data_IF_933943953914
#
_entry.id   IF_933943953914
#
_cell.length_a   1.000
_cell.length_b   1.000
_cell.length_c   1.000
_cell.angle_alpha   90.00
_cell.angle_beta   90.00
_cell.angle_gamma   90.00
#
_symmetry.space_group_name_H-M   'P 1'
#
loop_
_entity.id
_entity.type
_entity.pdbx_description
1 polymer ?
#
# COMPACT_ATOMS: atom_id res chain seq x y z
N UNK A 1 -31.32 -20.13 -13.44
CA UNK A 1 -30.44 -19.97 -14.22
C UNK A 1 -28.84 -19.72 -13.69
N UNK A 2 -28.39 -19.64 -14.50
CA UNK A 2 -26.75 -19.46 -13.71
C UNK A 2 -26.06 -18.12 -14.08
N UNK A 3 -25.72 -17.61 -13.04
CA UNK A 3 -24.68 -15.99 -13.17
C UNK A 3 -23.82 -16.83 -14.70
N UNK A 4 -23.58 -14.94 -15.13
CA UNK A 4 -22.42 -15.30 -16.11
C UNK A 4 -21.34 -15.60 -15.70
N UNK A 5 -20.32 -16.04 -16.11
CA UNK A 5 -18.97 -17.04 -15.92
C UNK A 5 -17.83 -15.48 -15.32
N UNK A 6 -18.24 -14.42 -16.32
CA UNK A 6 -17.51 -13.14 -16.28
C UNK A 6 -17.60 -12.19 -15.32
N UNK A 7 -18.82 -12.24 -14.73
CA UNK A 7 -19.46 -11.90 -13.20
C UNK A 7 -19.00 -11.94 -11.89
N UNK A 8 -18.69 -13.56 -12.34
CA UNK A 8 -18.42 -14.26 -10.69
C UNK A 8 -16.97 -14.24 -10.36
N UNK A 9 -16.97 -14.59 -9.40
CA UNK A 9 -15.64 -14.54 -8.26
C UNK A 9 -14.54 -15.72 -9.00
N UNK A 10 -13.20 -15.22 -9.45
CA UNK A 10 -12.27 -15.90 -9.23
C UNK A 10 -11.92 -17.20 -8.69
N UNK A 11 -11.81 -18.28 -8.36
CA UNK A 11 -11.61 -19.33 -7.77
C UNK A 11 -10.00 -19.71 -7.76
N UNK A 12 -9.57 -19.86 -9.15
CA UNK A 12 -8.06 -20.34 -9.38
C UNK A 12 -7.91 -20.09 -11.23
N UNK A 13 -6.49 -20.10 -11.49
CA UNK A 13 -5.88 -19.63 -12.70
C UNK A 13 -7.23 -20.38 -13.32
N UNK A 14 -7.70 -19.15 -14.18
CA UNK A 14 -8.39 -19.89 -15.62
C UNK A 14 -10.14 -20.30 -15.11
N UNK A 15 -10.35 -19.89 -13.83
CA UNK A 15 -11.39 -20.53 -13.27
C UNK A 15 -12.10 -19.50 -12.47
N UNK A 16 -13.46 -19.41 -12.96
CA UNK A 16 -14.54 -19.00 -12.06
C UNK A 16 -15.21 -19.78 -11.20
N UNK A 17 -16.36 -19.63 -10.21
CA UNK A 17 -17.48 -20.45 -9.27
C UNK A 17 -18.56 -19.62 -9.90
N UNK A 18 -19.51 -20.46 -10.41
CA UNK A 18 -20.86 -19.71 -10.94
C UNK A 18 -21.90 -20.36 -10.10
N UNK A 19 -22.74 -19.75 -9.86
CA UNK A 19 -23.71 -20.01 -8.47
C UNK A 19 -24.96 -19.70 -9.49
N UNK A 20 -25.91 -20.63 -8.53
CA UNK A 20 -27.29 -20.85 -9.34
C UNK A 20 -28.21 -20.46 -8.37
N UNK A 21 -29.70 -20.50 -7.97
CA UNK A 21 -30.58 -20.14 -6.97
C UNK A 21 -31.53 -21.46 -7.61
N UNK A 22 -31.71 -22.19 -6.90
CA UNK A 22 -32.70 -23.10 -7.00
C UNK A 22 -34.02 -23.02 -5.65
N UNK A 23 -34.97 -23.67 -5.59
CA UNK A 23 -36.08 -23.69 -5.36
C UNK A 23 -36.83 -25.04 -5.09
N UNK A 24 -37.47 -25.23 -3.97
CA UNK A 24 -38.53 -26.30 -4.04
C UNK A 24 -40.32 -26.00 -4.80
N UNK A 25 -40.29 -26.86 -6.23
CA UNK A 25 -41.62 -25.99 -6.31
C UNK A 25 -42.41 -27.45 -6.19
N UNK A 26 -43.64 -27.28 -5.83
CA UNK A 26 -45.37 -28.28 -6.07
C UNK A 26 -44.99 -28.33 -7.87
N UNK A 27 -45.99 -29.59 -8.18
CA UNK A 27 -46.35 -30.26 -9.34
C UNK A 27 -47.50 -28.71 -9.95
N UNK A 28 -48.21 -27.83 -8.93
CA UNK A 28 -48.75 -26.67 -9.06
C UNK A 28 -48.15 -25.64 -9.23
N UNK A 29 -46.90 -25.84 -9.44
CA UNK A 29 -46.14 -24.61 -9.60
C UNK A 29 -45.85 -23.57 -8.07
N UNK A 30 -46.21 -24.18 -7.25
CA UNK A 30 -45.87 -23.48 -5.60
C UNK A 30 -44.72 -23.36 -4.82
N UNK A 31 -43.93 -22.63 -5.02
CA UNK A 31 -42.64 -22.70 -4.10
C UNK A 31 -42.62 -23.07 -2.60
N UNK A 32 -42.44 -24.33 -2.76
CA UNK A 32 -42.23 -24.75 -1.29
C UNK A 32 -41.16 -24.61 -0.47
N UNK A 33 -40.93 -24.71 1.07
CA UNK A 33 -39.82 -24.41 2.12
C UNK A 33 -38.63 -25.82 1.24
N UNK A 34 -37.78 -25.61 1.61
CA UNK A 34 -36.35 -26.36 1.20
C UNK A 34 -36.46 -27.94 2.33
N UNK A 35 -37.20 -28.05 3.32
CA UNK A 35 -37.49 -29.10 3.86
C UNK A 35 -38.73 -30.20 3.38
N UNK A 36 -39.34 -29.97 2.25
CA UNK A 36 -40.21 -30.56 1.29
C UNK A 36 -39.39 -31.08 0.18
N UNK A 37 -38.41 -30.75 -0.24
CA UNK A 37 -37.84 -31.18 -1.18
C UNK A 37 -36.80 -32.51 -0.67
N UNK A 38 -36.60 -33.85 -1.68
CA UNK A 38 -36.00 -34.78 -0.94
C UNK A 38 -33.77 -34.16 -1.45
N UNK A 39 -33.65 -34.26 -0.70
CA UNK A 39 -32.32 -33.54 -0.38
C UNK A 39 -31.05 -34.24 -1.36
N UNK A 40 -31.20 -35.20 -1.87
CA UNK A 40 -30.24 -36.11 -2.60
C UNK A 40 -30.65 -36.01 -3.99
N UNK A 41 -31.99 -35.13 -4.50
CA UNK A 41 -32.41 -34.83 -5.58
C UNK A 41 -31.90 -33.46 -6.04
N UNK A 42 -31.64 -32.89 -4.91
CA UNK A 42 -30.96 -31.75 -5.32
C UNK A 42 -29.99 -31.24 -6.71
N UNK A 43 -30.42 -30.34 -7.53
CA UNK A 43 -29.01 -29.74 -8.23
C UNK A 43 -28.22 -29.23 -8.33
N UNK A 44 -27.16 -29.45 -8.88
CA UNK A 44 -25.62 -28.79 -8.60
C UNK A 44 -25.91 -26.62 -8.43
N UNK A 45 -25.71 -26.54 -6.89
CA UNK A 45 -25.79 -25.28 -6.73
C UNK A 45 -24.55 -24.44 -7.57
N UNK A 46 -23.76 -25.46 -7.45
CA UNK A 46 -22.11 -23.99 -7.72
C UNK A 46 -21.55 -24.78 -8.63
N UNK A 47 -20.99 -24.09 -9.86
CA UNK A 47 -20.01 -24.87 -10.63
C UNK A 47 -18.83 -24.39 -10.89
N UNK A 48 -17.64 -24.66 -11.40
CA UNK A 48 -16.64 -24.16 -12.13
C UNK A 48 -16.93 -23.45 -13.76
N UNK A 49 -16.41 -22.25 -13.53
CA UNK A 49 -16.54 -22.53 -15.88
C UNK A 49 -15.49 -21.67 -15.65
N UNK A 50 -14.65 -21.48 -17.11
CA UNK A 50 -13.52 -20.84 -17.89
C UNK A 50 -13.52 -19.72 -17.69
N UNK A 51 -13.00 -18.92 -17.08
CA UNK A 51 -12.66 -17.55 -17.18
C UNK A 51 -11.39 -16.88 -17.13
N UNK A 52 -10.90 -16.31 -18.47
CA UNK A 52 -9.71 -16.01 -18.86
C UNK A 52 -9.21 -14.77 -17.82
N UNK A 53 -10.12 -14.20 -17.52
CA UNK A 53 -9.88 -12.82 -17.08
C UNK A 53 -9.19 -13.34 -15.44
N UNK A 54 -9.40 -14.60 -15.00
CA UNK A 54 -8.97 -14.83 -13.60
C UNK A 54 -7.72 -15.58 -13.86
N UNK A 55 -6.39 -14.18 -13.69
CA UNK A 55 -5.32 -14.69 -14.08
C UNK A 55 -4.45 -14.12 -12.47
N UNK A 56 -3.81 -14.29 -12.01
CA UNK A 56 -2.97 -13.61 -10.67
C UNK A 56 -2.21 -12.54 -11.34
N UNK A 57 -2.03 -11.35 -10.96
CA UNK A 57 -1.06 -10.53 -11.31
C UNK A 57 -0.22 -9.89 -9.56
N UNK A 58 0.91 -9.87 -10.23
CA UNK A 58 1.18 -8.69 -8.77
C UNK A 58 0.98 -7.20 -9.81
N UNK A 59 -0.17 -6.41 -8.42
CA UNK A 59 0.10 -5.10 -8.59
C UNK A 59 1.26 -4.24 -8.03
N UNK A 60 1.92 -3.51 -8.76
CA UNK A 60 3.15 -2.91 -7.64
C UNK A 60 2.53 -1.57 -7.56
N UNK A 61 3.01 -1.44 -5.95
CA UNK A 61 2.97 0.02 -5.56
C UNK A 61 4.29 1.02 -5.83
N UNK A 62 3.67 2.22 -5.53
CA UNK A 62 5.13 3.22 -5.41
C UNK A 62 6.18 2.91 -4.60
N UNK A 63 6.97 3.86 -4.79
CA UNK A 63 8.06 3.22 -3.84
C UNK A 63 7.62 4.22 -2.86
N UNK A 64 8.56 4.23 -1.53
CA UNK A 64 8.21 5.12 -0.06
C UNK A 64 9.69 5.97 -0.94
N UNK A 65 9.52 6.88 0.25
CA UNK A 65 10.75 7.95 0.32
C UNK A 65 12.18 6.99 0.74
N UNK A 66 13.29 7.39 0.52
CA UNK A 66 13.99 7.16 1.05
C UNK A 66 14.74 7.30 2.39
N UNK A 67 15.03 6.02 2.64
CA UNK A 67 15.10 6.06 4.40
C UNK A 67 16.82 6.71 4.56
N UNK A 68 17.56 7.35 3.36
CA UNK A 68 19.00 7.66 3.60
C UNK A 68 18.55 8.96 4.41
N UNK A 69 19.52 9.16 4.90
CA UNK A 69 20.05 10.73 5.19
C UNK A 69 21.03 11.60 3.93
N UNK A 70 20.89 13.04 3.96
CA UNK A 70 21.53 13.88 3.08
C UNK A 70 22.58 13.22 2.12
N UNK A 71 23.19 12.70 0.84
CA UNK A 71 23.98 12.33 0.38
C UNK A 71 24.72 10.89 0.52
N UNK A 72 24.10 10.34 1.34
CA UNK A 72 24.55 8.99 2.17
C UNK A 72 23.36 7.78 1.29
N UNK A 73 23.64 6.64 1.71
CA UNK A 73 22.96 5.45 0.71
C UNK A 73 21.91 5.22 1.45
N UNK A 74 20.49 4.35 1.60
CA UNK A 74 19.75 3.96 2.24
C UNK A 74 18.51 3.17 1.23
N UNK A 75 17.68 2.89 2.13
CA UNK A 75 16.84 1.52 1.15
C UNK A 75 15.34 2.33 0.82
N UNK A 76 14.79 1.81 -0.36
CA UNK A 76 12.93 1.81 -0.46
C UNK A 76 12.05 1.22 -0.72
N UNK A 77 11.56 1.05 0.01
CA UNK A 77 10.70 -0.23 -0.25
C UNK A 77 9.19 -0.13 -0.84
N UNK A 78 8.45 -0.80 -1.17
CA UNK A 78 7.29 -0.95 -2.12
C UNK A 78 6.37 -2.05 -1.74
N UNK A 79 4.86 -1.69 -2.00
CA UNK A 79 3.99 -2.62 -1.82
C UNK A 79 3.80 -3.74 -2.76
N UNK A 80 3.44 -5.19 -2.70
CA UNK A 80 2.88 -5.43 -3.93
C UNK A 80 1.33 -6.16 -3.29
N UNK A 81 0.61 -6.27 -4.13
CA UNK A 81 -0.78 -6.91 -4.20
C UNK A 81 -0.73 -7.46 -5.19
N UNK A 82 -1.42 -8.84 -4.53
CA UNK A 82 -1.44 -10.12 -5.73
C UNK A 82 -3.11 -10.18 -5.88
N UNK A 83 -3.79 -9.75 -6.99
CA UNK A 83 -4.54 -9.45 -7.27
C UNK A 83 -5.30 -10.00 -8.85
N UNK A 84 -6.91 -9.91 -9.46
CA UNK A 84 -6.91 -10.84 -10.53
C UNK A 84 -6.75 -9.73 -11.59
N UNK A 85 -6.67 -9.67 -12.38
CA UNK A 85 -6.32 -9.12 -13.95
C UNK A 85 -7.81 -8.39 -14.21
N UNK A 86 -8.83 -9.41 -14.57
CA UNK A 86 -10.01 -9.10 -14.78
C UNK A 86 -10.54 -7.70 -13.44
N UNK A 87 -11.05 -8.06 -12.37
CA UNK A 87 -11.20 -7.55 -11.38
C UNK A 87 -10.43 -6.66 -10.55
N UNK A 88 -9.04 -6.34 -10.55
CA UNK A 88 -8.78 -6.09 -9.55
C UNK A 88 -8.60 -5.91 -7.95
N UNK A 89 -9.04 -7.32 -7.97
CA UNK A 89 -9.66 -7.47 -6.55
C UNK A 89 -8.80 -8.41 -5.74
N UNK A 90 -8.47 -8.79 -4.84
CA UNK A 90 -7.45 -9.57 -4.28
C UNK A 90 -7.52 -10.85 -4.93
N UNK A 91 -6.14 -11.51 -5.08
CA UNK A 91 -6.33 -12.80 -5.98
C UNK A 91 -5.61 -14.23 -4.91
N UNK A 92 -5.72 -13.87 -3.47
CA UNK A 92 -5.13 -14.50 -2.25
C UNK A 92 -3.67 -15.12 -2.58
N UNK A 93 -3.95 -16.28 -2.93
CA UNK A 93 -2.44 -17.70 -3.69
C UNK A 93 -2.07 -17.03 -5.57
N UNK A 94 -2.91 -16.88 -5.92
CA UNK A 94 -2.76 -16.96 -7.75
C UNK A 94 -1.84 -16.57 -8.12
N UNK A 95 -1.14 -15.63 -7.40
CA UNK A 95 0.65 -14.81 -7.56
C UNK A 95 1.70 -16.01 -7.15
N UNK A 96 1.56 -16.99 -6.57
CA UNK A 96 2.34 -17.95 -5.66
C UNK A 96 3.63 -18.18 -6.63
N UNK A 97 3.26 -18.67 -7.90
CA UNK A 97 4.70 -19.16 -8.93
C UNK A 97 5.28 -18.39 -10.27
N UNK A 98 4.23 -16.87 -9.82
CA UNK A 98 4.83 -15.55 -10.69
C UNK A 98 6.02 -15.38 -10.40
N UNK A 99 7.04 -14.76 -10.84
CA UNK A 99 8.01 -14.04 -10.66
C UNK A 99 7.48 -13.15 -9.84
N UNK A 100 8.01 -12.85 -8.53
CA UNK A 100 8.18 -11.63 -7.55
C UNK A 100 8.47 -9.98 -7.85
N UNK A 101 8.22 -9.30 -7.98
CA UNK A 101 9.34 -8.41 -8.44
C UNK A 101 9.58 -7.95 -6.90
N UNK A 102 10.66 -7.08 -7.28
CA UNK A 102 12.01 -6.76 -5.80
C UNK A 102 10.68 -5.54 -5.09
N UNK A 103 11.07 -5.83 -3.76
CA UNK A 103 10.31 -4.93 -2.75
C UNK A 103 11.04 -3.72 -2.16
N UNK A 104 12.08 -4.00 -2.42
CA UNK A 104 13.34 -3.43 -1.94
C UNK A 104 14.26 -2.31 -3.06
N UNK A 105 15.17 -1.66 -3.62
CA UNK A 105 16.06 -1.17 -3.76
C UNK A 105 16.50 -0.15 -2.67
N UNK A 106 18.14 -0.03 -3.55
CA UNK A 106 18.56 0.74 -2.97
C UNK A 106 18.63 1.98 -3.72
N UNK A 107 19.04 3.04 -2.65
CA UNK A 107 18.67 4.50 -2.90
C UNK A 107 19.61 5.60 -2.29
N UNK A 108 20.10 6.83 -2.97
CA UNK A 108 21.05 8.39 -2.14
C UNK A 108 20.15 9.30 -2.02
N UNK A 109 20.39 9.53 -0.71
CA UNK A 109 19.70 10.71 -0.41
C UNK A 109 20.16 12.05 -1.18
N UNK A 110 18.76 12.72 -0.79
CA UNK A 110 19.35 14.30 -1.94
C UNK A 110 20.06 15.07 -0.95
N UNK A 111 20.68 16.21 -2.06
CA UNK A 111 21.81 17.18 -1.63
C UNK A 111 21.72 17.15 -0.36
N UNK A 112 22.52 17.44 0.62
CA UNK A 112 22.53 18.66 2.10
C UNK A 112 22.41 19.73 1.56
N UNK A 113 21.68 20.50 1.71
CA UNK A 113 21.03 21.96 2.40
C UNK A 113 21.43 21.97 3.39
N UNK A 114 23.09 22.40 3.01
CA UNK A 114 24.00 23.47 4.02
C UNK A 114 22.94 24.78 4.25
N UNK A 115 22.06 25.21 5.24
CA UNK A 115 22.23 26.27 5.12
C UNK A 115 23.06 27.74 4.43
N UNK A 116 22.88 27.74 3.43
CA UNK A 116 24.04 28.43 2.41
C UNK A 116 23.64 30.47 3.11
N UNK A 117 25.01 30.50 4.06
CA UNK A 117 24.62 31.60 4.90
C UNK A 117 23.67 31.87 6.09
N UNK A 118 23.95 31.20 7.01
CA UNK A 118 23.22 32.12 7.97
C UNK A 118 24.01 33.29 8.07
N UNK A 119 23.88 34.77 7.33
CA UNK A 119 24.06 36.19 7.63
C UNK A 119 24.44 36.07 9.03
N UNK A 120 25.84 35.92 9.80
CA UNK A 120 25.49 36.46 11.03
C UNK A 120 24.85 37.35 12.00
N UNK A 121 24.12 36.51 12.21
CA UNK A 121 23.01 37.78 12.88
C UNK A 121 22.78 37.60 14.71
N UNK A 122 22.78 38.67 15.79
CA UNK A 122 22.16 38.68 16.78
C UNK A 122 20.48 38.11 16.36
N UNK A 123 20.22 37.12 16.89
CA UNK A 123 18.98 36.48 17.55
C UNK A 123 18.19 37.23 18.18
N UNK A 124 18.71 38.18 19.00
CA UNK A 124 18.40 38.44 20.56
C UNK A 124 18.57 39.85 20.49
N UNK A 125 17.42 40.44 21.54
CA UNK A 125 17.81 41.99 21.75
C UNK A 125 18.84 42.36 22.84
N UNK A 126 19.13 41.31 23.58
CA UNK A 126 20.36 40.80 24.92
C UNK A 126 21.74 40.66 24.51
N UNK A 127 21.50 41.06 23.46
CA UNK A 127 23.19 40.14 22.57
C UNK A 127 24.56 41.38 23.62
N UNK A 128 24.24 42.90 23.69
CA UNK A 128 24.80 43.47 24.41
C UNK A 128 25.18 43.30 26.01
N UNK A 129 24.53 42.59 26.67
CA UNK A 129 24.47 41.91 27.90
C UNK A 129 25.19 40.69 28.01
N UNK A 130 25.20 39.98 26.78
CA UNK A 130 26.01 38.98 27.06
C UNK A 130 27.39 38.83 26.79
N UNK A 131 28.07 40.11 25.83
CA UNK A 131 29.04 40.35 25.55
C UNK A 131 29.46 41.29 27.57
N UNK A 132 28.56 42.18 27.72
CA UNK A 132 29.07 42.59 28.95
C UNK A 132 29.43 42.05 29.47
N UNK A 133 28.37 40.55 30.26
CA UNK A 133 28.71 39.39 30.96
C UNK A 133 29.99 38.59 30.96
N UNK A 134 30.95 38.63 29.36
CA UNK A 134 31.61 38.05 29.20
C UNK A 134 30.88 36.26 28.77
N UNK A 135 29.83 36.74 28.28
CA UNK A 135 29.17 35.43 28.25
C UNK A 135 29.02 34.58 26.89
N UNK A 136 30.31 35.60 25.66
CA UNK A 136 30.76 35.53 24.72
C UNK A 136 31.30 34.14 24.60
N UNK A 137 31.94 33.33 25.60
CA UNK A 137 33.06 31.98 25.83
C UNK A 137 31.71 31.10 25.85
N UNK A 138 30.52 30.93 25.69
CA UNK A 138 29.93 30.06 25.65
C UNK A 138 29.42 29.88 24.72
N UNK A 139 29.51 28.66 23.70
CA UNK A 139 28.57 28.05 22.53
C UNK A 139 27.55 28.44 21.88
N UNK A 140 26.75 28.61 23.18
CA UNK A 140 25.05 29.04 23.06
C UNK A 140 25.21 30.12 22.86
N UNK A 141 25.56 31.20 23.34
CA UNK A 141 25.52 32.47 22.89
C UNK A 141 26.19 33.21 21.78
N UNK A 142 27.01 31.95 21.15
CA UNK A 142 27.83 32.56 20.14
C UNK A 142 26.64 32.54 18.79
N UNK A 143 26.23 31.22 18.84
CA UNK A 143 24.84 31.01 17.93
C UNK A 143 23.84 31.69 18.14
N UNK A 144 23.32 32.85 19.41
CA UNK A 144 22.54 33.22 19.35
C UNK A 144 22.96 34.78 19.34
N UNK A 145 23.76 35.26 19.15
CA UNK A 145 24.86 36.69 19.18
C UNK A 145 25.85 36.67 18.52
N UNK A 146 25.79 36.37 17.40
CA UNK A 146 26.97 35.62 16.28
C UNK A 146 27.33 37.23 16.04
N UNK A 147 26.74 38.60 15.57
CA UNK A 147 27.55 40.14 15.16
C UNK A 147 28.25 40.04 16.69
N UNK A 148 27.56 40.36 17.76
CA UNK A 148 28.07 41.14 18.91
C UNK A 148 29.04 40.26 19.78
N UNK A 149 29.52 38.81 19.68
CA UNK A 149 30.48 38.47 19.75
C UNK A 149 31.94 38.19 19.12
N UNK A 150 31.54 38.40 17.80
CA UNK A 150 32.67 38.60 16.88
C UNK A 150 32.90 39.93 16.18
N UNK A 151 32.39 40.92 17.61
CA UNK A 151 32.65 42.36 17.42
C UNK A 151 33.73 43.19 18.44
#
# INVERSE_FOLDING_TARGET
MWATCDETHCFTWNTAMQSRRIWCEAENGTHLNDSYCEHDSTPLTRQECYNDLCKGVWRVGEWSECSAACEKDGIKYRILQCVWYGTRRAAGNACRDLTRPSVMRVCRGGACTVPNNSKCEDLSKYCQNVRKMNLCKLGRYQTQCCKTCNS
#
